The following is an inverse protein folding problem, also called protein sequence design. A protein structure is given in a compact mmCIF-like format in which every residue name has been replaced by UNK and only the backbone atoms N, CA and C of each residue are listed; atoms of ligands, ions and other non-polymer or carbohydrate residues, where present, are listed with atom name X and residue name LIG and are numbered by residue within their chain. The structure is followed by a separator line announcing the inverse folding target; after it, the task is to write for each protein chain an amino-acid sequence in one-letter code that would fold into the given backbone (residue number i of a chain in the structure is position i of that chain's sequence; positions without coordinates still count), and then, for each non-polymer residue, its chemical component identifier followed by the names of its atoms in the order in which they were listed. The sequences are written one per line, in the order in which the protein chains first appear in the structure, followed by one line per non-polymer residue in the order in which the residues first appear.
data_IF_082727434476
#
_entry.id   IF_082727434476
#
_cell.length_a   1.000
_cell.length_b   1.000
_cell.length_c   1.000
_cell.angle_alpha   90.00
_cell.angle_beta   90.00
_cell.angle_gamma   90.00
#
_symmetry.space_group_name_H-M   'P 1'
#
loop_
_entity.id
_entity.type
_entity.pdbx_description
1 polymer ?
#
# COMPACT_ATOMS: atom_id res chain seq x y z
N UNK A 1 -16.41 11.70 -6.55
CA UNK A 1 -16.77 12.17 -4.43
C UNK A 1 -17.11 11.31 -4.17
N UNK A 2 -18.30 10.32 -4.58
CA UNK A 2 -19.04 9.38 -3.66
C UNK A 2 -18.85 8.32 -3.50
N UNK A 3 -17.54 8.17 -4.70
CA UNK A 3 -16.42 6.69 -4.23
C UNK A 3 -15.78 7.24 -3.09
N UNK A 4 -14.83 7.92 -2.74
CA UNK A 4 -14.37 8.64 -1.26
C UNK A 4 -15.29 8.12 -0.06
N UNK A 5 -16.66 8.93 -0.02
CA UNK A 5 -17.87 8.58 0.46
C UNK A 5 -18.00 7.12 1.11
N UNK A 6 -17.96 6.08 0.04
CA UNK A 6 -18.38 4.78 0.18
C UNK A 6 -17.22 3.71 0.73
N UNK A 7 -16.01 4.33 1.31
CA UNK A 7 -15.05 4.36 2.34
C UNK A 7 -15.18 4.63 3.22
N UNK A 8 -15.73 5.96 3.66
CA UNK A 8 -16.18 6.34 4.82
C UNK A 8 -15.54 7.64 4.95
N UNK A 9 -14.87 8.23 4.18
CA UNK A 9 -14.33 9.38 4.30
C UNK A 9 -15.27 10.86 4.61
N UNK A 10 -15.25 11.40 5.21
CA UNK A 10 -15.74 12.43 5.92
C UNK A 10 -15.66 13.27 4.55
N UNK A 11 -16.54 15.01 3.91
CA UNK A 11 -16.60 15.74 3.51
C UNK A 11 -15.11 16.46 3.91
N UNK A 12 -14.68 16.66 4.99
CA UNK A 12 -13.03 17.17 5.66
C UNK A 12 -11.80 16.03 5.00
N UNK A 13 -12.14 15.23 5.40
CA UNK A 13 -10.66 14.21 4.45
C UNK A 13 -11.17 14.44 3.12
N UNK A 14 -11.68 14.51 2.40
CA UNK A 14 -11.71 14.47 0.94
C UNK A 14 -11.50 15.98 0.50
N UNK A 15 -11.77 16.85 1.36
CA UNK A 15 -11.39 18.07 0.73
C UNK A 15 -10.23 18.17 1.48
N UNK A 16 -9.65 17.71 2.54
CA UNK A 16 -8.09 17.82 3.25
C UNK A 16 -7.35 17.32 1.67
N UNK A 17 -7.84 16.17 1.26
CA UNK A 17 -7.03 14.85 0.43
C UNK A 17 -6.67 16.17 -0.94
N UNK A 18 -7.79 16.33 -1.18
CA UNK A 18 -7.93 17.46 -3.11
C UNK A 18 -7.03 18.45 -2.65
N UNK A 19 -6.55 19.00 -1.45
CA UNK A 19 -6.24 20.30 -1.42
C UNK A 19 -4.35 20.00 -1.43
N UNK A 20 -4.20 18.85 -0.71
CA UNK A 20 -2.80 17.99 -0.63
C UNK A 20 -2.60 17.44 -1.91
N UNK A 21 -3.17 16.91 -2.76
CA UNK A 21 -2.87 16.75 -3.91
C UNK A 21 -3.85 16.43 -4.92
N UNK A 22 -4.20 17.61 -5.80
CA UNK A 22 -5.53 18.16 -6.38
C UNK A 22 -5.55 17.11 -7.31
N UNK A 23 -4.51 16.63 -7.96
CA UNK A 23 -4.36 15.56 -9.05
C UNK A 23 -4.91 14.01 -8.45
N UNK A 24 -5.64 13.68 -7.34
CA UNK A 24 -6.66 12.47 -7.21
C UNK A 24 -7.63 12.89 -7.54
N UNK A 25 -8.29 13.66 -8.20
CA UNK A 25 -9.88 14.29 -8.38
C UNK A 25 -9.82 13.59 -9.93
N UNK A 26 -8.48 13.69 -10.30
CA UNK A 26 -8.11 12.89 -12.13
C UNK A 26 -8.44 11.49 -12.11
N UNK A 27 -8.23 10.38 -11.10
CA UNK A 27 -8.52 8.88 -10.46
C UNK A 27 -9.72 8.37 -11.01
N UNK A 28 -9.78 7.83 -11.77
CA UNK A 28 -10.89 6.90 -12.30
C UNK A 28 -11.39 5.95 -11.01
N UNK A 29 -12.59 6.37 -10.75
CA UNK A 29 -13.26 5.41 -9.85
C UNK A 29 -13.37 4.02 -10.05
N UNK A 30 -12.85 3.61 -10.86
CA UNK A 30 -12.19 1.74 -10.99
C UNK A 30 -11.11 2.07 -10.14
N UNK A 31 -10.21 2.64 -10.40
CA UNK A 31 -8.66 2.76 -10.23
C UNK A 31 -8.74 2.51 -8.38
N UNK A 32 -9.56 3.79 -7.68
CA UNK A 32 -10.02 4.01 -6.51
C UNK A 32 -9.80 2.96 -5.70
N UNK A 33 -11.27 2.32 -6.25
CA UNK A 33 -11.87 0.90 -5.47
C UNK A 33 -10.80 0.16 -5.61
N UNK A 34 -10.86 -0.50 -6.75
CA UNK A 34 -9.68 -1.57 -6.78
C UNK A 34 -7.97 -1.02 -5.44
N UNK A 35 -8.07 0.24 -5.55
CA UNK A 35 -6.76 0.62 -4.48
C UNK A 35 -7.37 0.36 -3.18
N UNK A 36 -8.86 0.72 -3.15
CA UNK A 36 -8.66 1.13 -1.26
C UNK A 36 -9.18 -0.60 -1.13
N UNK A 37 -10.07 -1.38 -1.80
CA UNK A 37 -9.97 -2.50 -1.38
C UNK A 37 -8.89 -3.84 -0.96
N UNK A 38 -8.15 -3.41 -2.24
CA UNK A 38 -6.38 -4.21 -1.63
C UNK A 38 -5.34 -3.54 -0.11
N UNK A 39 -5.96 -2.56 -0.19
CA UNK A 39 -4.90 -1.13 0.65
C UNK A 39 -5.77 -1.72 2.24
N UNK A 40 -7.09 -1.32 2.45
CA UNK A 40 -7.86 -1.97 3.39
C UNK A 40 -8.81 -2.53 3.55
N UNK A 41 -8.85 -3.44 2.34
CA UNK A 41 -10.01 -4.57 2.77
C UNK A 41 -8.87 -6.35 3.04
N UNK A 42 -7.72 -5.88 2.31
CA UNK A 42 -6.74 -7.35 1.66
C UNK A 42 -5.38 -6.65 2.96
N UNK A 43 -4.95 -5.90 3.04
CA UNK A 43 -3.90 -5.29 3.86
C UNK A 43 -3.97 -4.82 5.06
N UNK A 44 -4.92 -4.47 5.27
CA UNK A 44 -5.32 -3.69 6.27
C UNK A 44 -5.00 -2.17 7.02
N UNK A 45 -4.85 -1.47 5.95
CA UNK A 45 -4.52 0.14 6.31
C UNK A 45 -6.06 0.31 7.02
N UNK A 46 -6.12 1.34 7.77
CA UNK A 46 -7.54 2.62 7.92
C UNK A 46 -7.77 3.23 6.48
N UNK A 47 -8.95 3.42 6.45
CA UNK A 47 -9.50 3.93 5.29
C UNK A 47 -8.63 5.37 5.11
N UNK A 48 -8.82 5.80 6.59
CA UNK A 48 -7.95 7.19 6.45
C UNK A 48 -6.42 7.58 6.02
N UNK A 49 -5.61 6.55 5.90
CA UNK A 49 -4.76 6.56 5.63
C UNK A 49 -4.41 6.88 4.22
N UNK A 50 -4.99 6.23 3.15
CA UNK A 50 -5.11 6.55 1.63
C UNK A 50 -5.30 8.52 1.44
N UNK A 51 -6.53 8.72 2.80
CA UNK A 51 -6.87 10.19 2.47
C UNK A 51 -5.39 11.12 3.12
N UNK A 52 -4.99 10.73 4.18
CA UNK A 52 -4.13 11.68 4.17
C UNK A 52 -2.75 11.21 3.08
N UNK A 53 -2.49 10.14 2.74
CA UNK A 53 -1.53 10.36 1.55
C UNK A 53 -2.33 10.06 0.20
N UNK A 54 -2.97 10.93 -0.27
CA UNK A 54 -3.56 11.04 -1.80
C UNK A 54 -2.52 10.31 -3.25
N UNK A 55 -1.31 10.80 -3.02
CA UNK A 55 -0.33 9.87 -3.93
C UNK A 55 -0.44 8.89 -3.71
N UNK A 56 -1.07 7.94 -3.03
CA UNK A 56 -0.55 6.49 -3.13
C UNK A 56 -1.79 6.19 -4.63
N UNK A 57 -2.79 6.99 -5.10
CA UNK A 57 -3.44 6.60 -6.27
C UNK A 57 -2.97 6.64 -7.51
N UNK A 58 -2.26 7.16 -8.00
CA UNK A 58 -1.27 7.43 -8.86
C UNK A 58 0.00 6.17 -9.01
N UNK A 59 -0.29 5.75 -7.58
CA UNK A 59 0.94 4.34 -8.13
C UNK A 59 0.54 3.13 -9.00
N UNK A 60 1.55 2.10 -9.82
CA UNK A 60 0.50 1.51 -10.40
C UNK A 60 0.31 0.16 -9.34
N UNK A 61 -1.07 -0.37 -9.25
CA UNK A 61 -1.40 -1.31 -8.64
C UNK A 61 -0.84 -2.42 -8.25
N UNK A 62 -0.52 -3.22 -10.02
CA UNK A 62 -0.19 -4.47 -9.63
C UNK A 62 1.69 -3.96 -9.74
N UNK A 63 2.72 -2.65 -10.24
CA UNK A 63 3.96 -2.67 -10.26
C UNK A 63 4.67 -2.16 -9.24
N UNK A 64 3.47 -1.52 -8.35
CA UNK A 64 4.08 -0.84 -7.41
C UNK A 64 3.35 -1.12 -5.38
N UNK A 65 2.12 -0.89 -5.99
CA UNK A 65 1.54 -1.07 -4.60
C UNK A 65 1.07 -2.43 -4.04
N UNK A 66 1.17 -3.15 -5.02
CA UNK A 66 0.82 -4.82 -4.40
C UNK A 66 2.21 -5.53 -3.82
N UNK A 67 3.14 -5.23 -4.65
CA UNK A 67 3.99 -6.12 -3.84
C UNK A 67 4.56 -5.70 -2.81
N UNK A 68 4.57 -4.33 -2.84
CA UNK A 68 5.36 -3.45 -1.20
C UNK A 68 4.33 -3.40 -0.18
N UNK A 69 3.14 -3.08 -0.51
CA UNK A 69 2.69 -3.61 0.78
C UNK A 69 2.02 -5.37 1.25
N UNK A 70 2.93 -6.02 0.63
CA UNK A 70 2.52 -7.04 0.93
C UNK A 70 3.66 -8.06 1.57
N UNK A 71 4.85 -7.36 1.13
CA UNK A 71 6.46 -7.57 1.62
C UNK A 71 5.84 -6.92 2.99
N UNK A 72 5.21 -5.46 3.44
CA UNK A 72 5.12 -4.89 4.73
C UNK A 72 4.73 -6.37 5.17
N UNK A 73 3.45 -6.31 4.99
CA UNK A 73 2.54 -7.00 5.07
C UNK A 73 3.14 -8.52 6.25
N UNK A 74 3.80 -9.43 5.20
CA UNK A 74 4.90 -10.33 5.67
C UNK A 74 5.48 -10.20 7.25
N UNK A 75 6.74 -9.44 7.19
CA UNK A 75 7.34 -8.57 7.72
C UNK A 75 6.85 -8.12 9.01
N UNK A 76 5.58 -7.60 8.99
CA UNK A 76 4.34 -7.40 10.19
C UNK A 76 4.40 -8.60 10.92
N UNK A 77 3.57 -9.88 9.95
CA UNK A 77 2.73 -10.95 10.62
C UNK A 77 4.01 -11.76 10.91
N UNK A 78 5.04 -11.69 10.43
CA UNK A 78 6.74 -12.34 10.77
C UNK A 78 7.20 -11.29 12.31
N UNK A 79 6.45 -10.42 12.63
CA UNK A 79 7.14 -10.10 14.34
C UNK A 79 8.38 -9.09 13.64
N UNK A 80 9.43 -9.19 12.39
CA UNK A 80 10.80 -8.91 12.00
C UNK A 80 10.43 -7.29 11.56
N UNK A 81 9.15 -6.42 11.46
CA UNK A 81 8.94 -5.07 11.72
C UNK A 81 7.83 -5.05 12.50
N UNK A 82 7.88 -3.89 13.66
CA UNK A 82 6.80 -3.90 14.32
C UNK A 82 5.22 -3.68 13.81
N UNK A 83 5.08 -2.66 12.86
CA UNK A 83 3.95 -2.13 12.32
C UNK A 83 3.81 -1.55 10.62
N UNK A 84 3.17 -1.85 10.06
CA UNK A 84 2.50 -1.09 8.70
C UNK A 84 3.47 0.05 8.65
N UNK A 85 3.80 0.04 7.15
CA UNK A 85 4.79 1.22 6.75
C UNK A 85 3.79 2.46 6.09
N UNK A 86 4.17 4.08 6.62
CA UNK A 86 2.85 5.11 6.39
C UNK A 86 3.11 4.83 4.25
N UNK A 87 1.73 5.21 4.39
CA UNK A 87 1.27 4.93 2.60
C UNK A 87 2.45 5.83 1.89
N UNK A 88 2.47 7.00 2.33
CA UNK A 88 3.22 8.01 1.85
C UNK A 88 4.73 7.69 1.50
N UNK A 89 5.39 6.78 2.53
CA UNK A 89 6.65 6.66 2.37
C UNK A 89 6.59 5.20 1.23
N UNK A 90 5.50 4.83 1.28
CA UNK A 90 5.60 3.39 0.29
C UNK A 90 5.18 3.80 -1.03
N UNK A 91 4.77 5.28 -1.01
CA UNK A 91 4.32 5.97 -2.68
C UNK A 91 5.73 6.87 -3.10
N UNK A 92 6.45 7.03 -2.17
CA UNK A 92 7.63 8.03 -2.65
C UNK A 92 8.77 7.14 -2.51
N UNK A 93 9.26 6.50 -2.06
CA UNK A 93 10.75 5.42 -1.58
C UNK A 93 10.54 5.05 -3.02
N UNK A 94 12.11 4.82 -3.46
CA UNK A 94 12.50 4.24 -5.00
C UNK A 94 12.70 2.87 -4.85
N UNK A 95 12.36 2.18 -5.84
CA UNK A 95 12.48 0.46 -5.89
C UNK A 95 13.83 0.25 -5.04
N UNK A 96 14.74 0.39 -6.06
CA UNK A 96 16.55 0.55 -5.37
C UNK A 96 15.89 0.62 -3.65
N UNK A 97 15.88 1.11 -2.73
CA UNK A 97 16.03 1.69 -2.01
C UNK A 97 14.80 0.73 -0.98
N UNK A 98 13.66 0.48 -1.41
CA UNK A 98 13.03 -0.13 -0.98
C UNK A 98 13.55 -1.85 -0.81
N UNK A 99 13.83 -2.14 -2.01
CA UNK A 99 14.53 -3.35 -1.73
C UNK A 99 15.20 -3.89 -1.21
N UNK A 100 16.46 -2.48 -1.06
CA UNK A 100 17.74 -2.86 -0.15
C UNK A 100 16.89 -3.29 1.60
N UNK A 101 15.90 -1.58 1.88
CA UNK A 101 15.38 -2.15 3.16
C UNK A 101 14.75 -2.89 3.40
N UNK A 102 13.98 -3.73 2.86
CA UNK A 102 12.19 -4.31 2.93
C UNK A 102 13.30 -5.71 2.38
N UNK A 103 13.54 -6.30 1.40
CA UNK A 103 13.49 -7.47 0.81
C UNK A 103 14.67 -7.97 0.61
N UNK A 104 15.86 -7.57 0.66
CA UNK A 104 17.23 -8.00 1.25
C UNK A 104 17.50 -7.83 2.53
N UNK A 105 17.06 -6.88 3.15
CA UNK A 105 17.70 -7.03 4.88
C UNK A 105 17.35 -8.34 5.46
N UNK A 106 16.20 -8.72 4.90
CA UNK A 106 15.08 -9.74 5.22
C UNK A 106 15.27 -10.84 4.55
N UNK A 107 16.02 -11.08 3.55
CA UNK A 107 16.23 -11.87 2.54
C UNK A 107 16.55 -13.66 3.12
N UNK A 108 17.42 -13.76 4.53
CA UNK A 108 17.39 -14.52 4.76
C UNK A 108 16.68 -15.36 5.85
N UNK A 109 15.61 -14.56 6.48
CA UNK A 109 15.06 -15.15 7.78
C UNK A 109 13.23 -15.00 6.97
N UNK A 110 13.13 -14.99 5.49
CA UNK A 110 11.99 -14.94 4.46
C UNK A 110 12.44 -15.04 2.99
N UNK A 111 13.38 -16.25 2.92
CA UNK A 111 13.93 -16.08 1.56
C UNK A 111 12.87 -15.94 0.32
N UNK A 112 11.66 -15.81 0.64
CA UNK A 112 10.84 -15.50 -0.89
C UNK A 112 10.22 -13.88 -0.86
N UNK A 113 10.74 -13.23 -0.30
CA UNK A 113 10.19 -11.74 -0.33
C UNK A 113 10.64 -11.18 -1.74
N UNK A 114 11.62 -11.76 -2.21
CA UNK A 114 11.96 -11.50 -3.99
C UNK A 114 10.93 -11.75 -4.66
N UNK A 115 10.98 -13.37 -4.94
CA UNK A 115 9.63 -13.33 -5.25
C UNK A 115 7.90 -12.66 -5.11
N UNK A 116 7.88 -12.66 -3.93
CA UNK A 116 6.35 -11.58 -3.68
C UNK A 116 7.18 -10.14 -4.22
N UNK A 117 7.95 -9.49 -3.87
CA UNK A 117 8.20 -8.15 -4.71
C UNK A 117 8.49 -8.17 -6.23
N UNK A 118 8.65 -9.42 -6.60
CA UNK A 118 8.47 -9.26 -7.83
C UNK A 118 7.20 -10.23 -8.56
N UNK A 119 6.05 -9.98 -7.86
CA UNK A 119 4.88 -11.22 -8.24
C UNK A 119 4.69 -11.99 -8.88
N UNK A 120 6.06 -13.06 -8.56
CA UNK A 120 5.81 -14.41 -8.50
C UNK A 120 5.93 -15.07 -7.91
N UNK A 121 4.71 -14.28 -6.37
CA UNK A 121 4.40 -15.42 -5.37
C UNK A 121 3.29 -14.85 -4.57
N UNK A 122 2.06 -15.16 -4.51
CA UNK A 122 1.54 -14.84 -3.30
C UNK A 122 1.92 -14.57 -1.99
N UNK A 123 1.97 -13.37 -1.86
CA UNK A 123 2.20 -12.96 -0.18
C UNK A 123 0.52 -14.00 0.67
N UNK A 124 0.11 -13.77 0.21
CA UNK A 124 -1.15 -14.77 1.61
C UNK A 124 -0.61 -15.87 1.74
N UNK A 125 -0.02 -16.85 0.91
CA UNK A 125 1.03 -17.77 1.12
C UNK A 125 1.95 -18.00 2.91
N UNK A 126 2.56 -17.06 2.59
CA UNK A 126 3.14 -16.38 3.68
C UNK A 126 2.48 -15.61 5.00
N UNK A 127 1.35 -16.16 4.42
CA UNK A 127 -0.01 -15.70 5.72
C UNK A 127 0.21 -15.90 7.63
N UNK A 128 1.08 -17.31 7.17
CA UNK A 128 0.44 -18.09 8.40
C UNK A 128 1.59 -18.08 9.53
N UNK A 129 1.06 -18.27 11.32
CA UNK A 129 1.50 -18.79 12.12
C UNK A 129 0.03 -18.72 12.41
#
# INVERSE_FOLDING_TARGET
MDVYKRWGWSGDQIQSAFRKNPRCMTVSEEKIMAVMSFLVNEIGYDSSSPAECPLIFYCSLKDRIIPRCSVIKILVSKGLIKEMIPLCSISTIVDKAFLERFVQMYGQEVPELMKVFQGHRNYQDLLQN
#
